data_IF_148336724005
#
_entry.id   IF_148336724005
#
_cell.length_a   1.000
_cell.length_b   1.000
_cell.length_c   1.000
_cell.angle_alpha   90.00
_cell.angle_beta   90.00
_cell.angle_gamma   90.00
#
_symmetry.space_group_name_H-M   'P 1'
#
loop_
_entity.id
_entity.type
_entity.pdbx_description
1 polymer ?
#
# COMPACT_ATOMS: atom_id res chain seq x y z
N UNK A 1 10.01 7.35 -21.13
CA UNK A 1 9.57 7.06 -19.67
C UNK A 1 9.90 6.06 -19.10
N UNK A 2 11.30 5.87 -18.57
CA UNK A 2 12.01 5.14 -17.62
C UNK A 2 10.76 3.69 -16.93
N UNK A 3 10.60 2.48 -17.37
CA UNK A 3 9.58 1.56 -16.74
C UNK A 3 10.60 1.52 -15.08
N UNK A 4 10.14 2.00 -14.09
CA UNK A 4 10.39 2.21 -12.73
C UNK A 4 10.07 0.79 -12.58
N UNK A 5 11.04 -0.58 -12.53
CA UNK A 5 11.44 -1.24 -12.46
C UNK A 5 10.28 -2.22 -11.37
N UNK A 6 9.20 -2.65 -11.88
CA UNK A 6 8.26 -3.65 -11.39
C UNK A 6 8.80 -3.38 -9.96
N UNK A 7 9.89 -4.46 -9.40
CA UNK A 7 10.19 -4.77 -8.27
C UNK A 7 10.37 -3.77 -7.27
N UNK A 8 10.28 -2.67 -7.71
CA UNK A 8 10.67 -1.12 -6.62
C UNK A 8 8.74 -0.83 -6.65
N UNK A 9 8.21 -1.02 -7.04
CA UNK A 9 7.00 -1.18 -6.79
C UNK A 9 6.10 -1.84 -5.95
N UNK A 10 6.39 -3.24 -6.39
CA UNK A 10 6.26 -4.22 -5.51
C UNK A 10 6.93 -4.21 -4.14
N UNK A 11 8.09 -3.97 -3.92
CA UNK A 11 8.90 -3.26 -2.77
C UNK A 11 7.96 -2.23 -2.14
N UNK A 12 7.99 -1.30 -2.38
CA UNK A 12 6.96 0.14 -2.19
C UNK A 12 5.76 -0.41 -1.09
N UNK A 13 5.13 -1.82 -2.09
CA UNK A 13 3.57 -2.16 -1.27
C UNK A 13 4.11 -3.17 0.06
N UNK A 14 4.74 -4.03 -0.49
CA UNK A 14 5.51 -4.72 0.66
C UNK A 14 5.89 -3.91 2.22
N UNK A 15 6.93 -2.67 1.71
CA UNK A 15 6.92 -2.34 2.88
C UNK A 15 5.71 -1.51 4.04
N UNK A 16 5.31 -0.88 2.82
CA UNK A 16 3.82 0.03 3.61
C UNK A 16 3.17 -0.86 4.34
N UNK A 17 2.91 -2.41 3.75
CA UNK A 17 2.26 -3.01 4.47
C UNK A 17 2.59 -3.82 5.67
N UNK A 18 4.33 -4.11 5.84
CA UNK A 18 5.19 -3.95 6.64
C UNK A 18 4.85 -3.07 7.94
N UNK A 19 4.87 -1.84 7.72
CA UNK A 19 4.71 -0.86 8.32
C UNK A 19 3.94 -0.34 9.08
N UNK A 20 2.21 -0.93 7.95
CA UNK A 20 0.75 -0.63 9.09
C UNK A 20 1.19 -1.79 9.96
N UNK A 21 1.43 -3.18 9.50
CA UNK A 21 1.50 -4.09 10.80
C UNK A 21 2.30 -3.79 11.84
N UNK A 22 3.28 -3.17 11.64
CA UNK A 22 4.17 -2.52 13.16
C UNK A 22 3.73 -1.66 13.50
N UNK A 23 2.94 -0.79 13.21
CA UNK A 23 2.46 0.32 13.86
C UNK A 23 0.77 -0.03 14.25
N UNK A 24 0.49 -0.57 14.02
CA UNK A 24 -1.14 -1.22 14.40
C UNK A 24 -0.69 -2.47 15.59
N UNK A 25 0.37 -3.39 15.56
CA UNK A 25 0.24 -4.77 16.34
C UNK A 25 0.31 -4.72 17.80
N UNK A 26 0.33 -3.35 18.25
CA UNK A 26 -0.55 -3.18 19.98
C UNK A 26 -1.35 -2.44 20.03
N UNK A 27 -1.94 -2.03 19.14
CA UNK A 27 -3.25 -0.92 19.37
C UNK A 27 -4.49 -1.89 18.71
N UNK A 28 -5.40 -1.61 19.87
CA UNK A 28 -7.06 -2.07 19.52
C UNK A 28 -7.54 -0.69 19.34
N UNK A 29 -8.95 -0.90 18.45
CA UNK A 29 -9.21 0.60 17.70
C UNK A 29 -9.58 1.60 18.49
N UNK A 30 -9.93 1.61 19.90
CA UNK A 30 -10.41 2.64 20.13
C UNK A 30 -8.59 3.71 20.52
N UNK A 31 -7.65 2.66 21.11
CA UNK A 31 -6.91 3.21 21.26
C UNK A 31 -5.93 3.74 19.64
N UNK A 32 -6.32 3.31 18.66
CA UNK A 32 -5.52 3.64 17.31
C UNK A 32 -6.50 4.95 16.84
N UNK A 33 -7.79 4.82 16.81
CA UNK A 33 -8.96 5.87 16.48
C UNK A 33 -7.98 7.11 17.32
N UNK A 34 -7.44 6.89 19.01
CA UNK A 34 -6.92 8.16 19.29
C UNK A 34 -5.90 8.59 19.17
N UNK A 35 -4.71 7.85 19.07
CA UNK A 35 -3.08 8.30 18.12
C UNK A 35 -3.62 8.90 16.58
N UNK A 36 -3.40 10.02 16.70
CA UNK A 36 -3.26 10.41 15.46
C UNK A 36 -2.12 10.45 14.58
N UNK A 37 -0.89 10.43 15.02
CA UNK A 37 -0.22 10.40 14.79
C UNK A 37 0.53 8.77 14.12
N UNK A 38 -0.37 7.94 14.79
CA UNK A 38 -0.26 6.69 14.16
C UNK A 38 -1.01 6.59 13.15
N UNK A 39 -2.15 7.08 12.98
CA UNK A 39 -3.48 7.12 12.30
C UNK A 39 -2.65 7.59 10.42
N UNK A 40 -2.26 8.88 11.13
CA UNK A 40 -1.41 9.81 9.81
C UNK A 40 -0.35 9.18 9.02
N UNK A 41 0.30 7.85 10.04
CA UNK A 41 0.91 7.00 9.24
C UNK A 41 0.87 5.77 8.47
N UNK A 42 -0.33 5.40 9.14
CA UNK A 42 -1.20 4.32 8.55
C UNK A 42 -1.46 5.23 7.19
N UNK A 43 -2.42 5.96 6.99
CA UNK A 43 -2.84 6.72 5.87
C UNK A 43 -1.67 6.84 4.68
N UNK A 44 -0.94 7.26 5.30
CA UNK A 44 0.42 7.69 4.49
C UNK A 44 0.97 6.62 3.97
N UNK A 45 0.96 5.19 4.63
CA UNK A 45 1.28 4.27 3.46
C UNK A 45 0.26 3.61 2.54
N UNK A 46 -1.04 3.51 3.18
CA UNK A 46 -1.68 2.99 2.41
C UNK A 46 -2.15 4.30 0.64
N UNK A 47 -1.46 5.43 1.13
CA UNK A 47 -1.66 6.26 0.05
C UNK A 47 -0.52 6.16 -1.01
N UNK A 48 0.92 5.23 -0.63
CA UNK A 48 2.34 5.14 -1.21
C UNK A 48 1.46 3.30 -1.58
N UNK A 49 1.02 2.57 -1.20
CA UNK A 49 0.12 1.50 -2.17
C UNK A 49 -0.47 1.22 -3.19
N UNK A 50 -1.58 2.40 -3.00
CA UNK A 50 -2.26 2.98 -3.88
C UNK A 50 -1.44 3.64 -5.30
N UNK A 51 -0.49 4.65 -4.71
CA UNK A 51 0.53 5.12 -5.99
C UNK A 51 1.16 4.29 -6.60
N UNK A 52 1.76 3.16 -6.15
CA UNK A 52 2.63 2.06 -6.33
C UNK A 52 1.65 1.12 -7.11
N UNK A 53 0.72 0.84 -6.58
CA UNK A 53 -0.65 -0.29 -7.68
C UNK A 53 -0.82 0.46 -8.88
N UNK A 54 -1.11 2.20 -8.93
CA UNK A 54 -1.55 2.49 -9.93
C UNK A 54 -0.80 2.55 -10.88
N UNK A 55 0.72 2.59 -10.88
CA UNK A 55 1.65 2.62 -11.50
C UNK A 55 2.57 1.13 -12.22
N UNK A 56 1.93 0.29 -11.87
CA UNK A 56 2.38 -1.24 -12.44
C UNK A 56 1.82 -1.40 -13.98
N UNK A 57 2.57 -1.96 -14.27
CA UNK A 57 2.50 -1.62 -16.04
C UNK A 57 0.81 -2.84 -16.23
N UNK A 58 0.38 -2.33 -17.58
CA UNK A 58 -1.07 -2.90 -18.07
C UNK A 58 -0.46 -4.63 -18.02
N UNK A 59 0.68 -4.83 -18.98
CA UNK A 59 0.84 -6.03 -19.24
C UNK A 59 0.88 -7.33 -17.73
N UNK A 60 1.46 -6.89 -16.69
CA UNK A 60 1.48 -7.30 -15.37
C UNK A 60 0.29 -7.43 -14.91
N UNK A 61 -1.34 -6.26 -14.59
CA UNK A 61 -1.94 -6.37 -14.76
C UNK A 61 -2.88 -7.17 -15.42
N UNK A 62 -2.53 -7.74 -16.43
CA UNK A 62 -3.26 -8.33 -17.33
C UNK A 62 -3.03 -9.73 -16.71
N UNK A 63 -1.73 -10.21 -16.89
CA UNK A 63 -1.25 -11.56 -16.52
C UNK A 63 -1.44 -11.75 -15.11
N UNK A 64 -1.98 -10.67 -14.53
CA UNK A 64 -2.68 -11.14 -12.56
C UNK A 64 -4.45 -10.54 -12.73
N UNK A 65 -4.85 -11.30 -13.62
CA UNK A 65 -6.31 -10.58 -13.83
C UNK A 65 -7.06 -11.02 -12.40
N UNK A 66 -6.83 -12.03 -11.65
CA UNK A 66 -7.65 -12.55 -10.64
C UNK A 66 -7.06 -11.47 -9.38
N UNK A 67 -6.39 -10.27 -9.30
CA UNK A 67 -5.71 -9.16 -8.92
C UNK A 67 -6.80 -8.03 -8.61
N UNK A 68 -8.11 -7.70 -8.01
CA UNK A 68 -8.66 -6.55 -8.42
C UNK A 68 -7.83 -4.89 -8.40
N UNK A 69 -7.16 -4.81 -9.76
CA UNK A 69 -6.50 -3.53 -9.17
C UNK A 69 -7.11 -2.62 -9.39
N UNK A 70 -8.53 -2.49 -9.99
CA UNK A 70 -9.38 -0.93 -10.60
C UNK A 70 -10.53 -1.23 -9.13
N UNK A 71 -10.31 -1.92 -8.32
CA UNK A 71 -11.43 -1.33 -7.34
C UNK A 71 -11.03 -0.69 -6.58
N UNK A 72 -10.20 0.36 -6.03
CA UNK A 72 -9.88 1.21 -5.55
C UNK A 72 -9.73 2.82 -5.99
N UNK A 73 -11.70 3.14 -6.27
CA UNK A 73 -11.89 4.79 -6.15
C UNK A 73 -13.19 5.03 -4.86
#
# INVERSE_FOLDING_TARGET
MSKRNTKVLLNDIIFSIENIFSYTKNYDFLAFKNDRKTVDAVIRNLEIIGEASNKISADIKNDSEHIPWKQTV
#
